data_IF_812661451842
#
_entry.id   IF_812661451842
#
_cell.length_a   1.000
_cell.length_b   1.000
_cell.length_c   1.000
_cell.angle_alpha   90.00
_cell.angle_beta   90.00
_cell.angle_gamma   90.00
#
_symmetry.space_group_name_H-M   'P 1'
#
loop_
_entity.id
_entity.type
_entity.pdbx_description
1 polymer ?
#
# COMPACT_ATOMS: atom_id res chain seq x y z
N UNK A 1 -8.02 8.39 -1.00
CA UNK A 1 -7.51 7.96 -2.33
C UNK A 1 -8.10 7.90 -2.88
N UNK A 2 -8.15 8.78 -4.31
CA UNK A 2 -8.72 8.87 -5.84
C UNK A 2 -8.74 8.23 -6.35
N UNK A 3 -9.35 6.75 -6.95
CA UNK A 3 -8.89 5.86 -7.74
C UNK A 3 -9.88 6.30 -9.30
N UNK A 4 -9.12 6.32 -10.52
CA UNK A 4 -9.58 6.55 -11.82
C UNK A 4 -9.46 5.43 -13.07
N UNK A 5 -10.84 4.86 -13.26
CA UNK A 5 -10.67 3.57 -14.53
C UNK A 5 -10.79 3.85 -15.45
N UNK A 6 -10.45 4.91 -16.06
CA UNK A 6 -10.13 5.28 -17.71
C UNK A 6 -9.44 6.99 -17.46
N UNK A 7 -8.93 6.67 -18.68
CA UNK A 7 -8.19 8.10 -19.24
C UNK A 7 -9.26 9.36 -19.03
N UNK A 8 -10.18 8.50 -20.04
CA UNK A 8 -11.63 9.54 -19.98
C UNK A 8 -12.07 10.31 -18.77
N UNK A 9 -11.97 9.56 -17.86
CA UNK A 9 -12.20 9.68 -16.53
C UNK A 9 -11.39 10.83 -15.74
N UNK A 10 -9.71 10.43 -16.09
CA UNK A 10 -9.19 11.46 -15.54
C UNK A 10 -9.08 12.88 -16.03
N UNK A 11 -9.86 12.90 -17.16
CA UNK A 11 -9.72 14.50 -17.65
C UNK A 11 -9.98 15.60 -16.63
N UNK A 12 -11.22 15.40 -16.05
CA UNK A 12 -11.30 16.61 -15.26
C UNK A 12 -10.56 16.79 -13.76
N UNK A 13 -9.76 15.76 -13.60
CA UNK A 13 -8.39 15.80 -12.83
C UNK A 13 -7.49 16.21 -13.11
N UNK A 14 -7.14 15.96 -14.17
CA UNK A 14 -5.89 16.25 -15.12
C UNK A 14 -6.03 17.75 -15.50
N UNK A 15 -7.54 18.00 -16.00
CA UNK A 15 -7.71 19.17 -16.10
C UNK A 15 -7.79 20.44 -14.54
N UNK A 16 -7.79 19.48 -13.58
CA UNK A 16 -7.69 20.37 -12.52
C UNK A 16 -6.35 20.45 -11.84
N UNK A 17 -5.59 19.51 -11.91
CA UNK A 17 -4.00 19.91 -11.50
C UNK A 17 -2.90 20.67 -12.45
N UNK A 18 -3.66 20.67 -14.30
CA UNK A 18 -2.62 21.26 -15.19
C UNK A 18 -2.35 22.70 -14.86
N UNK A 19 -2.43 23.65 -13.43
CA UNK A 19 -2.50 24.51 -13.40
C UNK A 19 -1.67 24.93 -11.78
N UNK A 20 -0.46 25.98 -12.29
CA UNK A 20 0.81 26.01 -11.41
C UNK A 20 -0.07 26.97 -9.82
N UNK A 21 -1.02 27.89 -10.15
CA UNK A 21 -2.01 28.09 -9.14
C UNK A 21 -2.28 27.04 -8.28
N UNK A 22 -3.19 25.86 -9.23
CA UNK A 22 -3.79 25.05 -8.14
C UNK A 22 -2.69 24.19 -7.18
N UNK A 23 -1.61 23.76 -8.06
CA UNK A 23 -0.74 22.85 -7.32
C UNK A 23 -0.32 23.86 -6.07
N UNK A 24 0.16 24.86 -5.95
CA UNK A 24 0.30 26.01 -5.12
C UNK A 24 -0.65 25.93 -3.46
N UNK A 25 -1.77 26.43 -4.28
CA UNK A 25 -2.79 26.24 -3.27
C UNK A 25 -3.21 24.29 -2.57
N UNK A 26 -2.58 23.51 -3.55
CA UNK A 26 -3.00 22.08 -3.13
C UNK A 26 -1.61 21.67 -2.01
N UNK A 27 -0.30 22.49 -2.31
CA UNK A 27 0.88 22.77 -1.40
C UNK A 27 0.59 23.27 -0.45
N UNK A 28 0.27 24.22 -0.23
CA UNK A 28 -0.28 25.11 0.81
C UNK A 28 -1.44 24.64 1.77
N UNK A 29 -2.25 23.60 1.62
CA UNK A 29 -3.19 23.08 2.12
C UNK A 29 -2.56 22.15 3.07
N UNK A 30 -1.55 21.26 2.11
CA UNK A 30 -1.15 20.43 2.44
C UNK A 30 0.03 20.58 3.64
N UNK A 31 0.65 21.59 3.49
CA UNK A 31 1.35 22.60 4.79
C UNK A 31 0.54 22.29 6.02
N UNK A 32 -0.60 23.27 6.11
CA UNK A 32 -1.37 23.74 6.74
C UNK A 32 -2.89 23.28 7.42
N UNK A 33 -3.04 22.13 6.94
CA UNK A 33 -4.08 21.23 6.83
C UNK A 33 -5.44 21.70 6.22
N UNK A 34 -5.86 22.58 7.19
CA UNK A 34 -6.92 23.55 6.59
C UNK A 34 -6.73 24.85 6.82
N UNK A 35 -7.34 25.53 5.86
CA UNK A 35 -7.07 27.04 5.72
C UNK A 35 -8.61 27.43 5.44
N UNK A 36 -8.78 29.15 5.57
CA UNK A 36 -10.13 29.85 5.14
C UNK A 36 -9.80 29.96 3.86
N UNK A 37 -10.98 30.77 3.31
CA UNK A 37 -10.53 31.28 1.98
C UNK A 37 -10.33 32.77 1.71
N UNK A 38 -9.88 33.66 3.02
CA UNK A 38 -9.56 34.67 3.04
C UNK A 38 -7.73 34.64 2.85
N UNK A 39 -7.39 33.67 3.70
CA UNK A 39 -6.31 33.44 4.27
C UNK A 39 -5.24 32.58 3.44
N UNK A 40 -6.05 31.49 2.20
CA UNK A 40 -5.72 30.90 0.94
C UNK A 40 -5.57 31.66 -0.05
N UNK A 41 -6.52 33.11 0.01
CA UNK A 41 -6.42 34.09 -1.20
C UNK A 41 -5.25 35.02 -0.84
N UNK A 42 -4.55 35.24 0.53
CA UNK A 42 -3.41 35.95 0.60
C UNK A 42 -2.01 35.00 0.72
N UNK A 43 -2.38 33.90 0.84
CA UNK A 43 -0.89 33.48 0.62
C UNK A 43 -0.92 32.86 -0.61
N UNK A 44 -1.75 32.82 -1.23
CA UNK A 44 -1.56 32.69 -2.80
C UNK A 44 -0.91 33.97 -3.50
N UNK A 45 -1.32 35.03 -3.03
CA UNK A 45 -1.47 36.43 -3.73
C UNK A 45 -2.37 36.62 -4.98
N UNK A 46 -3.57 36.21 -4.49
CA UNK A 46 -4.82 36.39 -5.41
C UNK A 46 -5.83 37.01 -4.50
N UNK A 47 -7.00 37.47 -5.30
CA UNK A 47 -8.02 37.70 -4.98
C UNK A 47 -9.17 36.52 -4.43
N UNK A 48 -10.13 36.89 -3.70
CA UNK A 48 -11.10 35.62 -3.09
C UNK A 48 -11.71 35.38 -4.67
N UNK A 49 -12.19 36.39 -5.18
CA UNK A 49 -13.02 35.56 -6.55
C UNK A 49 -12.25 34.87 -7.40
N UNK A 50 -10.52 35.08 -7.71
CA UNK A 50 -10.06 33.94 -8.75
C UNK A 50 -9.93 33.16 -7.88
N UNK A 51 -9.86 32.81 -6.57
CA UNK A 51 -9.61 31.44 -5.84
C UNK A 51 -10.94 30.70 -5.59
N UNK A 52 -12.05 31.27 -5.85
CA UNK A 52 -13.24 30.45 -5.81
C UNK A 52 -13.32 29.74 -6.74
N UNK A 53 -13.20 30.20 -7.91
CA UNK A 53 -13.04 29.50 -9.15
C UNK A 53 -11.84 28.39 -9.45
N UNK A 54 -10.69 28.28 -8.73
CA UNK A 54 -9.64 27.35 -8.58
C UNK A 54 -10.03 26.52 -7.60
N UNK A 55 -10.59 26.95 -6.52
CA UNK A 55 -11.06 25.89 -5.06
C UNK A 55 -12.62 25.23 -5.73
N UNK A 56 -13.23 25.55 -6.73
CA UNK A 56 -14.52 24.84 -7.18
C UNK A 56 -13.96 24.08 -8.03
N UNK A 57 -13.00 24.13 -8.71
CA UNK A 57 -12.43 23.07 -10.08
C UNK A 57 -11.97 22.03 -9.18
N UNK A 58 -10.98 22.64 -8.17
CA UNK A 58 -9.90 21.25 -7.50
C UNK A 58 -11.33 20.26 -6.16
N UNK A 59 -12.80 21.31 -5.75
CA UNK A 59 -13.36 20.26 -5.37
C UNK A 59 -14.09 19.28 -5.85
N UNK A 60 -14.54 20.08 -7.16
CA UNK A 60 -15.08 19.28 -8.82
C UNK A 60 -14.54 18.08 -8.91
N UNK A 61 -13.59 17.97 -8.75
CA UNK A 61 -12.46 16.89 -9.23
C UNK A 61 -12.04 16.04 -8.10
N UNK A 62 -13.19 16.39 -6.79
CA UNK A 62 -12.82 15.13 -5.61
C UNK A 62 -11.32 15.73 -4.99
N UNK A 63 -10.50 16.22 -5.11
CA UNK A 63 -9.22 16.71 -4.57
C UNK A 63 -9.50 17.46 -3.27
N UNK A 64 -10.48 18.24 -2.88
CA UNK A 64 -10.34 19.48 -2.52
C UNK A 64 -12.09 18.86 -1.59
N UNK A 65 -12.40 19.63 -0.15
CA UNK A 65 -12.98 19.22 0.29
C UNK A 65 -13.19 20.82 0.91
N UNK A 66 -14.85 21.12 0.87
CA UNK A 66 -15.36 22.41 1.20
C UNK A 66 -16.35 22.00 2.53
N UNK A 67 -15.65 22.72 3.81
CA UNK A 67 -16.03 22.24 4.95
C UNK A 67 -17.04 24.02 5.44
N UNK A 68 -18.16 23.95 6.11
CA UNK A 68 -18.99 25.16 7.25
C UNK A 68 -17.94 24.82 8.28
N UNK A 69 -18.12 26.57 8.55
CA UNK A 69 -17.00 26.22 9.62
C UNK A 69 -17.99 26.63 11.06
N UNK A 70 -18.27 26.09 12.48
CA UNK A 70 -19.10 25.80 12.64
C UNK A 70 -18.92 26.81 14.41
N UNK A 71 -17.25 27.89 14.13
CA UNK A 71 -17.08 27.92 15.92
C UNK A 71 -17.69 29.54 15.59
N UNK A 72 -17.92 30.34 14.60
CA UNK A 72 -18.10 31.94 14.28
C UNK A 72 -19.07 32.47 13.99
N UNK A 73 -18.95 33.87 14.63
CA UNK A 73 -20.11 34.93 13.90
C UNK A 73 -19.64 34.87 12.15
N UNK A 74 -20.22 34.12 11.75
CA UNK A 74 -19.89 34.19 9.97
C UNK A 74 -20.31 32.73 9.06
N UNK A 75 -20.97 33.02 7.93
CA UNK A 75 -20.66 31.93 7.23
C UNK A 75 -19.52 31.65 6.57
N UNK A 76 -18.87 31.33 7.56
CA UNK A 76 -17.19 31.02 6.68
C UNK A 76 -16.62 29.60 6.01
N UNK A 77 -16.24 29.78 5.13
CA UNK A 77 -15.79 27.75 4.36
C UNK A 77 -14.21 27.77 4.72
N UNK A 78 -14.26 26.75 5.28
CA UNK A 78 -12.80 25.90 5.64
C UNK A 78 -12.28 25.17 3.97
N UNK A 79 -11.26 25.21 3.77
CA UNK A 79 -11.05 24.07 2.52
C UNK A 79 -9.96 22.83 3.28
N UNK A 80 -10.05 22.61 3.37
CA UNK A 80 -8.63 20.88 2.81
C UNK A 80 -8.85 19.83 2.10
N UNK A 81 -7.16 19.13 1.84
CA UNK A 81 -7.27 18.09 0.98
C UNK A 81 -8.17 17.02 1.28
N UNK A 82 -8.61 16.51 0.47
CA UNK A 82 -9.98 15.22 0.54
C UNK A 82 -9.15 13.94 -0.12
N UNK A 83 -7.77 14.32 -0.70
CA UNK A 83 -6.74 13.17 -1.08
C UNK A 83 -5.48 12.50 -1.08
N UNK A 84 -5.40 11.78 -0.61
CA UNK A 84 -3.67 11.43 -0.19
C UNK A 84 -3.10 11.34 -1.68
N UNK A 85 -3.65 10.49 -2.71
CA UNK A 85 -3.25 9.89 -3.73
C UNK A 85 -4.35 9.82 -4.31
N UNK A 86 -3.67 9.71 -5.85
CA UNK A 86 -4.92 9.87 -7.01
C UNK A 86 -3.58 8.91 -7.98
N UNK A 87 -4.66 7.86 -8.44
CA UNK A 87 -4.58 6.31 -9.42
C UNK A 87 -5.22 6.75 -10.58
N UNK A 88 -4.72 6.63 -11.58
CA UNK A 88 -5.16 6.64 -13.06
C UNK A 88 -4.72 5.45 -13.28
N UNK A 89 -6.00 4.46 -14.08
CA UNK A 89 -5.15 3.51 -15.12
C UNK A 89 -5.34 4.19 -16.55
N UNK A 90 -4.16 3.99 -17.48
CA UNK A 90 -3.93 4.43 -18.86
C UNK A 90 -4.48 3.70 -19.92
N UNK A 91 -4.56 1.97 -18.90
CA UNK A 91 -5.05 1.19 -20.42
C UNK A 91 -6.85 0.53 -19.69
N UNK A 92 -7.39 0.96 -19.95
CA UNK A 92 -8.73 1.13 -19.64
C UNK A 92 -10.01 0.34 -20.70
N UNK A 93 -9.55 0.69 -21.90
CA UNK A 93 -9.42 0.03 -23.03
C UNK A 93 -8.60 -1.17 -23.74
N UNK A 94 -8.27 -2.22 -23.56
CA UNK A 94 -8.18 -3.04 -24.24
C UNK A 94 -9.24 -3.73 -24.52
N UNK A 95 -9.90 -3.59 -25.62
CA UNK A 95 -10.16 -4.48 -26.87
C UNK A 95 -8.78 -5.18 -27.48
N UNK A 96 -8.31 -5.41 -26.68
CA UNK A 96 -7.12 -6.75 -26.69
C UNK A 96 -8.25 -8.07 -26.52
N UNK A 97 -7.93 -9.07 -27.03
CA UNK A 97 -8.78 -10.27 -26.57
C UNK A 97 -8.53 -10.38 -25.51
N UNK A 98 -9.37 -10.32 -24.32
CA UNK A 98 -9.23 -9.99 -23.11
C UNK A 98 -7.91 -10.28 -22.79
N UNK A 99 -7.20 -9.69 -22.38
CA UNK A 99 -6.02 -10.17 -20.92
C UNK A 99 -6.62 -10.92 -20.03
N UNK A 100 -6.00 -12.41 -20.28
CA UNK A 100 -7.04 -13.60 -19.29
C UNK A 100 -6.51 -13.09 -17.63
N UNK A 101 -7.13 -12.79 -16.96
CA UNK A 101 -6.71 -12.28 -15.91
C UNK A 101 -7.74 -12.58 -14.64
N UNK A 102 -6.65 -12.85 -13.31
CA UNK A 102 -7.58 -13.33 -12.11
C UNK A 102 -7.04 -12.16 -10.98
N UNK A 103 -8.06 -12.00 -9.91
CA UNK A 103 -7.34 -11.13 -9.00
C UNK A 103 -7.50 -11.82 -7.62
N UNK A 104 -6.85 -12.26 -6.48
CA UNK A 104 -7.52 -11.98 -5.38
C UNK A 104 -6.85 -11.79 -4.26
N UNK A 105 -7.52 -11.27 -2.96
CA UNK A 105 -7.17 -10.66 -1.95
C UNK A 105 -6.63 -12.09 -0.84
N UNK A 106 -5.31 -11.69 -0.01
CA UNK A 106 -5.19 -13.12 0.56
C UNK A 106 -4.55 -12.15 2.23
N UNK A 107 -5.63 -12.61 2.79
CA UNK A 107 -5.72 -12.48 4.37
C UNK A 107 -4.03 -12.57 4.66
N UNK A 108 -3.68 -11.39 5.48
CA UNK A 108 -2.20 -11.56 5.90
C UNK A 108 -2.23 -12.28 7.04
N UNK A 109 -3.40 -12.68 8.09
CA UNK A 109 -3.29 -14.04 8.83
C UNK A 109 -3.01 -15.38 7.67
N UNK A 110 -3.09 -15.50 6.61
CA UNK A 110 -3.36 -16.82 5.64
C UNK A 110 -2.11 -17.29 5.58
N UNK A 111 -1.24 -17.03 6.35
CA UNK A 111 -0.08 -17.74 5.71
C UNK A 111 -0.07 -18.75 6.14
N UNK A 112 0.93 -20.34 5.13
CA UNK A 112 0.69 -21.44 6.05
C UNK A 112 2.33 -22.34 6.25
N UNK A 113 3.14 -21.35 6.10
CA UNK A 113 4.51 -21.94 6.86
C UNK A 113 5.26 -20.42 7.15
N UNK A 114 6.20 -20.80 7.72
CA UNK A 114 7.14 -19.67 8.78
C UNK A 114 8.12 -19.91 9.42
N UNK A 115 9.20 -19.05 9.51
CA UNK A 115 10.00 -19.65 10.65
C UNK A 115 10.51 -17.88 11.24
N UNK A 116 9.93 -17.69 12.48
CA UNK A 116 9.94 -16.19 13.15
C UNK A 116 10.60 -16.07 14.27
N UNK A 117 11.34 -14.85 14.32
CA UNK A 117 12.07 -14.70 15.50
C UNK A 117 11.72 -13.52 16.06
N UNK A 118 11.77 -13.15 17.05
CA UNK A 118 11.76 -11.96 18.07
C UNK A 118 12.75 -10.75 17.76
N UNK A 119 12.06 -9.70 17.83
CA UNK A 119 10.46 -9.17 18.36
C UNK A 119 9.67 -9.64 17.16
N UNK A 120 8.35 -10.39 18.06
CA UNK A 120 7.18 -10.77 16.95
C UNK A 120 5.69 -10.90 17.65
N UNK A 121 4.74 -10.94 16.49
CA UNK A 121 3.20 -10.91 17.31
C UNK A 121 2.55 -10.69 16.33
N UNK A 122 1.66 -10.49 15.99
CA UNK A 122 0.02 -11.10 15.84
C UNK A 122 -1.01 -9.97 16.39
N UNK A 123 -1.54 -9.66 15.31
CA UNK A 123 -3.32 -9.34 16.25
C UNK A 123 -4.54 -9.18 15.32
N UNK A 124 -5.42 -8.79 15.91
CA UNK A 124 -6.88 -8.63 15.39
C UNK A 124 -6.72 -7.45 15.70
N UNK A 125 -8.13 -6.60 15.00
CA UNK A 125 -8.53 -5.55 15.07
C UNK A 125 -9.22 -5.00 16.83
N UNK A 126 -9.22 -6.41 17.64
CA UNK A 126 -9.87 -6.30 19.01
C UNK A 126 -8.92 -6.73 19.92
N UNK A 127 -7.89 -7.74 19.73
CA UNK A 127 -7.01 -8.15 20.82
C UNK A 127 -5.45 -8.66 20.44
N UNK A 128 -4.66 -8.40 21.07
CA UNK A 128 -3.50 -9.48 20.66
C UNK A 128 -3.49 -11.20 20.33
N UNK A 129 -2.68 -11.43 19.93
CA UNK A 129 -3.42 -13.42 19.68
C UNK A 129 -2.12 -13.82 20.24
N UNK A 130 -2.63 -13.93 21.28
CA UNK A 130 -1.36 -14.22 22.43
C UNK A 130 -0.62 -13.82 23.00
N UNK A 131 0.68 -14.02 23.10
CA UNK A 131 1.38 -13.06 23.70
C UNK A 131 2.93 -12.43 23.29
N UNK A 132 3.21 -11.27 22.93
CA UNK A 132 4.40 -10.90 22.38
C UNK A 132 5.51 -11.14 22.27
N UNK A 133 6.47 -11.82 21.28
CA UNK A 133 7.80 -12.22 21.25
C UNK A 133 8.27 -13.24 21.54
N UNK A 134 6.54 -14.40 21.35
CA UNK A 134 6.69 -15.96 21.35
C UNK A 134 6.09 -16.18 20.31
N UNK A 135 6.90 -16.50 19.43
CA UNK A 135 6.50 -17.01 17.88
C UNK A 135 5.79 -18.28 17.51
N UNK A 136 5.58 -19.01 19.14
CA UNK A 136 4.34 -20.10 18.84
C UNK A 136 2.94 -19.58 18.51
N UNK A 137 2.61 -18.47 19.07
CA UNK A 137 1.03 -17.91 18.55
C UNK A 137 0.99 -17.90 17.09
N UNK A 138 2.13 -18.00 16.28
CA UNK A 138 2.33 -17.69 14.50
C UNK A 138 1.43 -19.41 14.49
N UNK A 139 1.01 -20.42 15.03
CA UNK A 139 0.55 -21.48 15.11
C UNK A 139 -0.77 -21.47 15.65
N UNK A 140 -1.20 -20.25 16.53
CA UNK A 140 -2.43 -20.64 17.16
C UNK A 140 -3.93 -20.09 16.34
N UNK A 141 -4.84 -20.99 16.29
CA UNK A 141 -5.77 -20.57 15.50
C UNK A 141 -6.64 -19.79 14.97
N UNK A 142 -6.26 -18.82 15.68
CA UNK A 142 -6.59 -17.24 15.86
C UNK A 142 -6.27 -16.53 14.63
N UNK A 143 -4.90 -17.27 14.56
CA UNK A 143 -3.99 -16.38 13.34
C UNK A 143 -4.67 -15.81 11.89
N UNK A 144 -5.46 -16.76 11.71
CA UNK A 144 -6.13 -16.45 10.43
C UNK A 144 -6.44 -15.01 10.26
N UNK A 145 -7.33 -14.89 12.26
CA UNK A 145 -7.99 -13.60 11.71
C UNK A 145 -6.90 -12.32 12.13
N UNK A 146 -5.96 -12.63 11.76
CA UNK A 146 -4.61 -11.11 12.41
C UNK A 146 -4.62 -10.50 10.87
N UNK A 147 -4.97 -9.17 11.23
CA UNK A 147 -4.90 -8.06 10.38
C UNK A 147 -3.38 -7.20 10.57
N UNK A 148 -3.00 -7.71 11.63
CA UNK A 148 -0.95 -6.86 11.95
C UNK A 148 -0.17 -8.35 12.37
N UNK A 149 0.89 -8.24 11.92
CA UNK A 149 2.03 -9.12 12.18
C UNK A 149 3.39 -8.58 11.70
N UNK A 150 3.75 -8.98 12.69
CA UNK A 150 5.42 -8.56 12.95
C UNK A 150 6.08 -9.80 13.08
N UNK A 151 7.21 -9.61 12.54
CA UNK A 151 8.61 -10.16 13.43
C UNK A 151 9.88 -10.09 13.19
N UNK A 152 11.35 -9.85 13.97
CA UNK A 152 12.72 -9.24 13.57
C UNK A 152 13.46 -9.93 12.65
N UNK A 153 13.21 -10.91 12.57
CA UNK A 153 14.01 -11.91 11.52
C UNK A 153 13.40 -13.29 11.23
N UNK A 154 13.57 -13.85 9.82
CA UNK A 154 12.76 -15.24 9.22
C UNK A 154 12.19 -14.59 8.12
N UNK A 155 11.12 -15.27 8.13
CA UNK A 155 10.37 -15.73 7.11
C UNK A 155 8.96 -16.01 7.30
N UNK A 156 8.07 -15.68 6.19
CA UNK A 156 6.42 -16.08 6.44
C UNK A 156 5.95 -16.31 5.04
N UNK A 157 5.62 -17.52 5.01
CA UNK A 157 5.05 -17.87 3.12
C UNK A 157 3.10 -17.61 2.98
N UNK A 158 3.02 -17.30 1.68
CA UNK A 158 1.48 -16.84 1.61
C UNK A 158 1.70 -18.48 0.71
N UNK A 159 0.40 -18.85 0.43
CA UNK A 159 -0.42 -19.58 -1.17
C UNK A 159 -0.92 -18.96 -2.02
N UNK A 160 -0.48 -18.24 -3.25
CA UNK A 160 -1.30 -17.57 -3.92
C UNK A 160 -1.93 -18.85 -4.82
N UNK A 161 -3.33 -18.99 -4.73
CA UNK A 161 -4.08 -19.53 -5.63
C UNK A 161 -3.89 -19.63 -7.25
N UNK A 162 -3.25 -20.66 -7.74
CA UNK A 162 -2.91 -20.74 -9.16
C UNK A 162 -4.13 -21.26 -9.89
N UNK A 163 -5.18 -20.05 -10.40
CA UNK A 163 -6.36 -20.20 -11.20
C UNK A 163 -5.73 -20.25 -12.62
N UNK A 164 -4.53 -20.29 -13.04
CA UNK A 164 -4.18 -20.28 -14.62
C UNK A 164 -5.19 -21.89 -15.28
N UNK A 165 -5.67 -21.45 -16.30
CA UNK A 165 -6.44 -22.47 -17.26
C UNK A 165 -4.93 -23.33 -17.90
N UNK A 166 -5.42 -24.57 -17.77
CA UNK A 166 -4.50 -25.36 -18.86
C UNK A 166 -4.03 -24.70 -20.13
N UNK A 167 -2.95 -25.26 -20.45
CA UNK A 167 -1.82 -24.17 -21.67
C UNK A 167 -2.23 -22.71 -21.86
N UNK A 168 -2.16 -22.30 -20.51
CA UNK A 168 -1.49 -20.86 -20.63
C UNK A 168 -0.40 -20.45 -19.64
N UNK A 169 0.15 -19.02 -19.44
CA UNK A 169 1.41 -18.97 -18.98
C UNK A 169 1.14 -18.00 -18.37
N UNK A 170 1.75 -17.38 -17.08
CA UNK A 170 1.76 -16.05 -16.49
C UNK A 170 2.89 -15.26 -17.06
N UNK A 171 2.10 -13.95 -17.41
CA UNK A 171 2.94 -13.15 -18.21
C UNK A 171 3.45 -11.55 -17.06
N UNK A 172 2.56 -11.86 -16.54
CA UNK A 172 2.76 -10.88 -15.28
C UNK A 172 2.13 -11.10 -13.53
N UNK A 173 2.78 -10.98 -12.63
CA UNK A 173 2.12 -11.14 -11.50
C UNK A 173 2.46 -9.73 -10.77
N UNK A 174 1.87 -9.29 -10.07
CA UNK A 174 0.96 -7.79 -9.12
C UNK A 174 1.19 -8.33 -7.70
N UNK A 175 1.42 -7.67 -7.06
CA UNK A 175 1.42 -7.92 -5.31
C UNK A 175 1.59 -6.24 -4.87
N UNK A 176 0.23 -6.41 -4.32
CA UNK A 176 0.40 -4.88 -3.29
C UNK A 176 0.05 -4.91 -2.10
N UNK A 177 0.54 -4.34 -0.91
CA UNK A 177 0.83 -5.31 0.54
C UNK A 177 1.46 -3.65 1.53
N UNK A 178 0.65 -3.09 2.57
CA UNK A 178 1.35 -2.59 3.13
C UNK A 178 2.18 -3.25 4.01
N UNK A 179 3.36 -2.80 4.25
CA UNK A 179 4.97 -3.48 4.66
C UNK A 179 5.89 -2.14 5.46
N UNK A 180 6.11 -2.27 7.11
CA UNK A 180 7.46 -1.42 7.07
C UNK A 180 8.35 -2.32 7.66
N UNK A 181 9.25 -1.77 8.38
CA UNK A 181 10.57 -2.53 9.54
C UNK A 181 9.84 -3.09 10.72
N UNK A 182 10.31 -3.53 11.58
CA UNK A 182 9.90 -3.82 13.04
C UNK A 182 10.84 -3.51 13.74
N UNK A 183 10.85 -2.35 14.48
CA UNK A 183 11.69 -1.97 16.19
C UNK A 183 10.86 -2.40 17.40
N UNK A 184 12.19 -2.84 18.48
CA UNK A 184 11.09 -2.74 19.63
C UNK A 184 10.44 -1.09 19.80
N UNK A 185 9.32 -1.12 19.90
CA UNK A 185 8.64 0.28 20.38
C UNK A 185 8.40 0.43 18.77
N UNK A 186 9.01 1.92 18.33
CA UNK A 186 8.66 2.40 16.45
C UNK A 186 10.27 3.74 16.59
N UNK A 187 10.67 3.55 15.45
CA UNK A 187 11.87 4.19 15.20
C UNK A 187 11.62 4.30 13.67
N UNK A 188 11.94 5.30 13.56
CA UNK A 188 10.79 5.77 12.03
C UNK A 188 12.47 5.64 10.83
N UNK A 189 13.60 5.75 11.65
CA UNK A 189 15.04 5.21 11.25
C UNK A 189 15.72 4.13 11.49
N UNK A 190 15.33 3.15 11.43
CA UNK A 190 15.09 1.66 11.34
C UNK A 190 15.44 0.68 10.27
N UNK A 191 15.94 0.82 9.32
CA UNK A 191 16.18 0.52 8.06
C UNK A 191 16.15 -1.33 7.87
N UNK A 192 15.34 -2.24 7.09
CA UNK A 192 15.56 -3.34 7.04
C UNK A 192 15.45 -3.94 5.36
N UNK A 193 16.15 -5.00 5.27
CA UNK A 193 16.34 -5.13 3.55
C UNK A 193 15.07 -6.73 3.95
N UNK A 194 14.10 -6.35 3.34
CA UNK A 194 13.22 -7.02 2.66
C UNK A 194 13.21 -7.82 1.63
N UNK A 195 13.41 -9.23 1.69
CA UNK A 195 13.73 -9.90 0.56
C UNK A 195 11.99 -10.78 0.20
N UNK A 196 11.66 -10.48 -1.10
CA UNK A 196 10.83 -11.27 -1.58
C UNK A 196 11.50 -12.39 -2.73
N UNK A 197 10.59 -13.78 -2.03
CA UNK A 197 10.60 -14.80 -2.72
C UNK A 197 9.36 -15.51 -3.32
N UNK A 198 9.31 -15.88 -4.73
CA UNK A 198 8.53 -17.02 -5.71
C UNK A 198 9.15 -18.13 -5.89
N UNK A 199 8.45 -18.97 -5.54
CA UNK A 199 8.82 -21.16 -5.26
C UNK A 199 10.10 -20.61 -5.24
N UNK A 200 10.62 -20.22 -4.24
CA UNK A 200 12.25 -20.21 -3.54
C UNK A 200 12.60 -19.73 -4.77
N UNK A 201 12.29 -18.45 -5.33
CA UNK A 201 13.27 -18.07 -6.43
C UNK A 201 13.45 -16.69 -5.60
N UNK A 202 14.69 -15.96 -5.64
CA UNK A 202 14.52 -14.81 -4.83
C UNK A 202 14.08 -13.81 -5.77
N UNK A 203 13.05 -13.15 -5.98
CA UNK A 203 12.44 -12.00 -6.98
C UNK A 203 12.87 -10.57 -7.04
N UNK A 204 13.69 -10.13 -5.59
CA UNK A 204 13.98 -8.98 -5.41
C UNK A 204 14.69 -8.73 -3.84
N UNK A 205 14.82 -7.51 -3.22
CA UNK A 205 14.60 -6.97 -2.37
C UNK A 205 14.11 -5.37 -1.87
N UNK A 206 13.74 -5.01 -1.20
CA UNK A 206 12.86 -3.79 -0.92
C UNK A 206 13.93 -3.72 0.14
N UNK A 207 14.58 -2.45 0.84
CA UNK A 207 15.08 -1.73 1.87
C UNK A 207 13.71 -1.31 2.52
N UNK A 208 12.76 -1.27 3.29
CA UNK A 208 12.40 -0.63 4.52
C UNK A 208 13.00 0.74 4.75
N UNK A 209 12.85 2.09 4.88
CA UNK A 209 13.58 3.06 6.10
C UNK A 209 13.34 2.91 7.43
N UNK A 210 12.19 2.64 7.75
CA UNK A 210 11.57 2.47 9.21
C UNK A 210 10.50 2.33 9.65
N UNK A 211 10.39 1.66 11.07
CA UNK A 211 9.06 1.58 11.91
C UNK A 211 8.40 2.63 11.84
N UNK A 212 7.53 3.10 11.91
CA UNK A 212 6.12 3.97 12.01
C UNK A 212 4.93 4.41 12.99
N UNK A 213 5.55 4.68 13.72
CA UNK A 213 4.09 5.47 14.48
C UNK A 213 4.13 6.73 15.66
N UNK A 214 4.36 7.83 14.57
CA UNK A 214 4.59 9.62 14.44
C UNK A 214 3.12 9.64 14.55
N UNK A 215 2.48 9.14 13.91
CA UNK A 215 1.06 9.33 13.75
C UNK A 215 0.29 8.27 13.79
N UNK A 216 -1.59 8.24 13.92
CA UNK A 216 -2.18 7.12 14.13
C UNK A 216 -2.52 6.65 12.75
N UNK A 217 -2.77 5.43 12.72
CA UNK A 217 -2.64 4.92 11.17
C UNK A 217 -4.10 4.72 10.98
N UNK A 218 -4.77 4.80 9.89
CA UNK A 218 -6.20 5.55 9.51
C UNK A 218 -6.99 4.12 9.96
N UNK A 219 -7.27 3.38 10.08
CA UNK A 219 -7.38 1.89 10.29
C UNK A 219 -6.99 1.52 11.24
N UNK A 220 -6.23 1.89 12.05
CA UNK A 220 -5.45 1.05 13.60
C UNK A 220 -6.35 1.41 14.32
N UNK A 221 -6.64 0.19 14.99
CA UNK A 221 -7.28 0.57 16.50
C UNK A 221 -6.94 1.46 17.28
N UNK A 222 -8.20 2.26 17.95
CA UNK A 222 -8.00 2.96 19.44
C UNK A 222 -7.17 2.48 20.56
N UNK A 223 -7.55 0.80 20.86
CA UNK A 223 -6.97 0.25 21.64
C UNK A 223 -5.16 0.21 21.77
N UNK A 224 -4.85 0.04 20.16
CA UNK A 224 -3.38 -0.16 19.96
C UNK A 224 -2.58 0.88 20.64
N UNK A 225 -1.32 0.45 20.90
CA UNK A 225 -0.49 1.14 21.49
C UNK A 225 0.23 2.62 20.89
N UNK A 226 0.00 3.63 21.40
CA UNK A 226 0.77 5.12 20.76
C UNK A 226 2.17 4.70 20.66
N UNK A 227 2.70 3.83 21.01
CA UNK A 227 4.24 3.69 20.61
C UNK A 227 4.69 2.30 20.17
N UNK A 228 3.46 1.61 19.21
CA UNK A 228 4.07 0.33 18.70
C UNK A 228 3.95 0.97 17.20
N UNK A 229 4.11 0.21 16.00
CA UNK A 229 3.94 1.16 15.07
C UNK A 229 2.24 0.88 14.02
N UNK A 230 1.96 2.01 13.66
CA UNK A 230 0.86 2.85 13.61
C UNK A 230 0.29 2.31 11.94
N UNK A 231 1.36 2.14 11.04
CA UNK A 231 0.99 1.86 9.83
C UNK A 231 2.55 1.46 9.19
N UNK A 232 2.59 1.44 7.74
CA UNK A 232 3.72 0.90 7.12
C UNK A 232 2.85 1.81 5.68
N UNK A 233 4.36 1.68 4.60
CA UNK A 233 4.36 1.52 3.22
C UNK A 233 3.42 1.17 2.24
N UNK A 234 2.02 2.08 1.25
CA UNK A 234 2.24 0.77 0.54
C UNK A 234 3.10 0.25 -0.49
N UNK A 235 3.36 -1.02 -1.10
CA UNK A 235 4.24 -1.33 -1.78
C UNK A 235 3.48 -2.37 -3.14
N UNK A 236 4.07 -1.89 -4.11
CA UNK A 236 3.18 -2.70 -5.48
C UNK A 236 4.70 -3.68 -6.13
N UNK A 237 4.96 -4.86 -5.60
CA UNK A 237 5.57 -5.67 -6.60
C UNK A 237 5.02 -6.15 -8.17
N UNK A 238 6.14 -5.90 -8.93
CA UNK A 238 5.58 -6.43 -9.92
C UNK A 238 6.56 -7.32 -10.67
N UNK A 239 6.23 -8.67 -11.35
CA UNK A 239 7.22 -10.05 -11.91
C UNK A 239 6.49 -9.92 -13.08
N UNK A 240 7.53 -9.23 -14.28
CA UNK A 240 6.94 -9.76 -15.43
C UNK A 240 7.84 -9.87 -16.55
N UNK A 241 7.77 -9.97 -17.67
CA UNK A 241 8.95 -10.61 -18.61
C UNK A 241 9.89 -9.68 -18.71
N UNK A 242 10.15 -8.68 -18.49
CA UNK A 242 11.51 -7.61 -18.22
C UNK A 242 12.43 -7.56 -16.97
N UNK A 243 11.48 -8.40 -15.70
CA UNK A 243 12.31 -8.29 -14.70
C UNK A 243 11.26 -8.39 -13.63
N UNK A 244 11.54 -7.47 -12.04
CA UNK A 244 10.97 -7.65 -10.93
C UNK A 244 11.21 -5.90 -10.36
N UNK A 245 10.24 -5.20 -10.44
CA UNK A 245 10.09 -3.79 -9.96
C UNK A 245 9.29 -4.00 -8.74
N UNK A 246 9.64 -3.06 -7.70
CA UNK A 246 8.74 -2.45 -6.99
C UNK A 246 8.65 -0.96 -7.22
N UNK A 247 6.93 -0.09 -7.18
CA UNK A 247 6.71 0.89 -7.17
C UNK A 247 6.79 1.42 -8.37
N UNK A 248 7.77 0.45 -9.68
CA UNK A 248 7.93 0.61 -11.04
C UNK A 248 9.53 1.03 -11.28
N UNK A 249 10.30 1.00 -9.61
CA UNK A 249 11.57 0.48 -10.26
C UNK A 249 12.11 -0.55 -9.92
N UNK A 250 12.88 -1.16 -11.02
CA UNK A 250 13.51 -2.44 -11.32
C UNK A 250 14.28 -2.90 -10.01
N UNK A 251 14.11 -3.40 -9.59
CA UNK A 251 15.23 -4.44 -8.51
C UNK A 251 15.80 -5.84 -8.28
N UNK A 252 15.37 -6.58 -9.60
CA UNK A 252 16.07 -7.61 -9.95
C UNK A 252 15.78 -7.80 -11.73
N UNK A 253 16.49 -8.51 -12.17
CA UNK A 253 16.66 -8.88 -13.49
C UNK A 253 15.68 -10.92 -13.83
N UNK A 254 15.02 -10.85 -12.61
CA UNK A 254 14.12 -12.04 -12.60
C UNK A 254 13.16 -11.59 -12.97
N UNK A 255 12.54 -12.40 -13.87
CA UNK A 255 11.51 -12.56 -14.66
C UNK A 255 10.98 -13.43 -14.94
N UNK A 256 9.02 -13.41 -14.87
CA UNK A 256 8.57 -14.50 -15.65
C UNK A 256 8.89 -15.80 -16.58
N UNK A 257 9.68 -15.96 -17.29
CA UNK A 257 10.22 -16.66 -17.81
C UNK A 257 10.90 -17.60 -17.21
N UNK A 258 11.93 -16.85 -16.23
CA UNK A 258 12.63 -17.36 -15.32
C UNK A 258 11.93 -18.46 -14.21
N UNK A 259 10.73 -18.45 -14.04
CA UNK A 259 9.97 -19.43 -12.59
C UNK A 259 9.21 -19.90 -13.27
N UNK A 260 8.77 -20.41 -14.88
CA UNK A 260 8.37 -21.26 -15.41
C UNK A 260 7.18 -22.04 -14.44
N UNK A 261 6.27 -21.43 -14.58
CA UNK A 261 5.36 -21.61 -14.10
C UNK A 261 4.14 -22.88 -15.11
N UNK A 262 3.65 -23.63 -14.73
CA UNK A 262 2.28 -24.64 -15.16
C UNK A 262 0.98 -24.06 -14.31
N UNK A 263 0.44 -24.40 -15.00
CA UNK A 263 -1.46 -24.42 -14.23
C UNK A 263 -1.42 -25.81 -13.51
N UNK A 264 -0.39 -26.24 -12.87
CA UNK A 264 -0.02 -27.80 -11.78
C UNK A 264 0.78 -27.26 -10.96
N UNK A 265 1.57 -26.00 -11.57
CA UNK A 265 3.03 -25.78 -9.96
C UNK A 265 1.53 -24.62 -8.42
N UNK A 266 1.82 -25.30 -7.73
CA UNK A 266 1.75 -24.04 -6.48
C UNK A 266 2.34 -22.91 -6.68
N UNK A 267 1.96 -21.36 -6.39
CA UNK A 267 2.68 -20.54 -5.92
C UNK A 267 2.93 -19.89 -5.02
N UNK A 268 3.82 -19.83 -4.46
CA UNK A 268 4.08 -19.75 -2.89
C UNK A 268 5.21 -18.40 -3.08
N UNK A 269 4.41 -17.03 -2.27
CA UNK A 269 5.33 -16.25 -2.24
C UNK A 269 5.65 -15.89 -0.78
N UNK A 270 6.76 -15.44 -0.23
CA UNK A 270 7.90 -15.41 0.66
C UNK A 270 7.64 -13.88 1.29
N UNK A 271 7.67 -13.61 2.00
CA UNK A 271 8.38 -12.62 2.32
C UNK A 271 9.62 -12.48 3.71
N UNK A 272 10.72 -12.05 3.51
CA UNK A 272 11.89 -12.38 4.34
C UNK A 272 12.82 -11.49 4.68
N UNK A 273 13.81 -11.75 5.84
CA UNK A 273 14.06 -10.82 6.44
C UNK A 273 15.61 -11.68 6.60
N UNK A 274 16.02 -11.57 5.29
CA UNK A 274 17.76 -12.60 5.82
C UNK A 274 18.55 -12.21 6.70
N UNK A 275 19.04 -13.63 6.85
CA UNK A 275 20.78 -13.56 7.93
C UNK A 275 21.70 -14.27 6.81
N UNK A 276 22.74 -13.59 6.42
CA UNK A 276 23.29 -12.10 7.53
C UNK A 276 22.63 -11.19 5.91
N UNK A 277 22.17 -9.94 6.22
CA UNK A 277 22.34 -8.72 5.60
C UNK A 277 22.90 -7.61 6.05
N UNK A 278 22.44 -6.47 5.40
CA UNK A 278 22.89 -5.29 5.87
C UNK A 278 22.14 -4.64 6.52
N UNK A 279 21.08 -4.81 7.15
CA UNK A 279 20.02 -4.20 7.75
C UNK A 279 18.90 -5.17 8.21
N UNK A 280 18.91 -5.64 9.43
CA UNK A 280 18.28 -7.09 10.24
C UNK A 280 17.65 -6.08 10.66
N UNK A 281 16.40 -5.19 10.55
CA UNK A 281 15.20 -4.32 11.22
C UNK A 281 13.65 -4.95 10.97
N UNK A 282 13.80 -6.23 10.61
CA UNK A 282 12.09 -6.84 10.84
C UNK A 282 11.58 -6.16 9.82
N UNK A 283 10.30 -7.32 9.82
CA UNK A 283 9.10 -6.21 8.95
C UNK A 283 7.98 -6.67 9.76
N UNK A 284 7.18 -5.54 9.41
CA UNK A 284 5.60 -5.61 9.46
C UNK A 284 4.65 -5.75 8.62
N UNK A 285 3.37 -6.73 8.11
CA UNK A 285 2.48 -6.71 7.20
C UNK A 285 1.28 -6.16 7.92
N UNK A 286 0.65 -5.40 7.30
CA UNK A 286 -0.64 -4.68 7.88
C UNK A 286 -1.50 -5.36 6.68
N UNK A 287 -2.76 -5.55 7.10
CA UNK A 287 -3.69 -6.26 6.42
C UNK A 287 -4.83 -5.29 6.89
N UNK A 288 -6.09 -5.67 6.03
CA UNK A 288 -7.45 -4.93 5.76
C UNK A 288 -7.80 -4.98 7.66
N UNK A 289 -8.40 -3.56 7.63
CA UNK A 289 -8.89 -2.79 8.87
C UNK A 289 -7.62 -2.72 9.69
N UNK A 290 -6.62 -1.97 9.68
CA UNK A 290 -5.05 -2.25 10.05
C UNK A 290 -4.44 -0.94 9.42
N UNK A 291 -3.59 -0.26 10.13
CA UNK A 291 -1.99 0.49 9.33
C UNK A 291 -3.43 1.55 8.32
N UNK A 292 -3.02 2.31 7.27
CA UNK A 292 -3.07 3.34 6.50
C UNK A 292 -4.18 3.02 5.07
N UNK A 293 -4.23 1.44 4.47
CA UNK A 293 -4.65 1.04 3.51
C UNK A 293 -5.51 -0.19 3.64
N UNK A 294 -6.49 -0.03 3.37
CA UNK A 294 -7.60 -1.02 4.08
C UNK A 294 -7.64 -2.20 3.14
N UNK A 295 -6.49 -2.75 2.54
CA UNK A 295 -6.33 -4.37 1.88
C UNK A 295 -5.44 -4.74 2.75
N UNK A 296 -5.90 -6.35 2.49
CA UNK A 296 -4.80 -7.41 2.66
C UNK A 296 -3.71 -7.78 1.49
N UNK A 297 -2.96 -8.96 1.09
CA UNK A 297 -2.28 -8.69 0.46
C UNK A 297 -2.87 -8.97 -1.34
N UNK A 298 -3.01 -8.29 -1.96
CA UNK A 298 -3.74 -7.99 -2.91
C UNK A 298 -3.01 -8.41 -4.27
N UNK A 299 -3.47 -9.42 -5.08
CA UNK A 299 -2.66 -10.29 -6.04
C UNK A 299 -3.13 -10.26 -7.70
N UNK A 300 -2.79 -10.17 -8.43
CA UNK A 300 -3.05 -9.98 -9.64
C UNK A 300 -2.31 -10.58 -10.39
N UNK A 301 -2.79 -11.68 -11.04
CA UNK A 301 -2.04 -12.37 -12.35
C UNK A 301 -2.76 -12.24 -14.21
N UNK A 302 -1.92 -11.69 -14.48
CA UNK A 302 -2.35 -11.52 -16.34
C UNK A 302 -1.62 -13.22 -16.54
N UNK A 303 -2.02 -13.64 -17.48
CA UNK A 303 -1.73 -14.70 -18.32
C UNK A 303 -2.26 -14.42 -19.97
N UNK A 304 -1.23 -15.53 -20.92
CA UNK A 304 -2.03 -15.36 -22.17
C UNK A 304 -1.55 -17.18 -22.45
N UNK A 305 -1.95 -17.44 -23.84
CA UNK A 305 -1.96 -18.94 -23.74
C UNK A 305 -0.40 -19.22 -24.14
N UNK A 306 0.18 -20.21 -23.87
CA UNK A 306 1.25 -20.94 -23.86
C UNK A 306 1.84 -21.34 -25.59
N UNK A 307 2.11 -20.35 -26.63
CA UNK A 307 2.24 -20.67 -28.20
C UNK A 307 3.72 -21.55 -27.75
#
# INVERSE_FOLDING_TARGET
MLYIKSLEQAVPVFKALGSDIRIRLIQTLLEHQEMNMNELASSLGITNGALTSHVKKLEEAGILAILPEHSGHGNQKVCRINVDKILVDIASNNDSPAEDSYSIDIPIGNYFNYSVYPTCGLSTTDNLIGEVDDPRYFAHPSHVDAKILWFGRGFIDYRIPNMLPPGQKIDRLTLSFEISSEAPGVNSDWPSDISFFLNNTKVGTWTSPGDFGDVHGMFTPDWWFPNWNQYGLLKMLVIDRHGTFIDGLKISDVNTQQLTFTSQDDMVFRFQVDEPSQNIGGLTLFGKDFGNYNQDINVKVHYTPNV
#
